data_IF_744461435772
#
_entry.id   IF_744461435772
#
_cell.length_a   1.000
_cell.length_b   1.000
_cell.length_c   1.000
_cell.angle_alpha   90.00
_cell.angle_beta   90.00
_cell.angle_gamma   90.00
#
_symmetry.space_group_name_H-M   'P 1'
#
loop_
_entity.id
_entity.type
_entity.pdbx_description
1 polymer ?
#
# COMPACT_ATOMS: atom_id res chain seq x y z
N UNK A 1 9.48 -53.76 46.92
CA UNK A 1 10.06 -54.20 45.36
C UNK A 1 9.00 -53.41 44.48
N UNK A 2 8.14 -54.78 44.46
CA UNK A 2 7.29 -54.84 43.39
C UNK A 2 6.13 -53.51 43.01
N UNK A 3 5.54 -52.63 43.75
CA UNK A 3 5.18 -51.34 43.78
C UNK A 3 6.07 -50.19 43.51
N UNK A 4 7.08 -50.22 43.40
CA UNK A 4 8.04 -48.79 42.86
C UNK A 4 8.59 -49.46 41.22
N UNK A 5 8.83 -50.71 41.10
CA UNK A 5 8.28 -51.24 39.51
C UNK A 5 7.55 -51.06 38.85
N UNK A 6 6.53 -51.43 39.32
CA UNK A 6 4.97 -51.06 38.68
C UNK A 6 4.97 -49.26 38.29
N UNK A 7 5.17 -48.64 39.10
CA UNK A 7 5.25 -47.29 38.79
C UNK A 7 6.25 -46.49 37.68
N UNK A 8 7.80 -47.27 37.89
CA UNK A 8 8.40 -47.29 36.98
C UNK A 8 7.77 -47.77 35.58
N UNK A 9 7.10 -48.69 35.52
CA UNK A 9 6.28 -48.91 34.01
C UNK A 9 5.48 -47.96 33.62
N UNK A 10 4.61 -47.73 34.71
CA UNK A 10 3.47 -46.95 34.33
C UNK A 10 4.12 -45.46 33.78
N UNK A 11 5.17 -44.81 34.47
CA UNK A 11 5.78 -43.89 33.86
C UNK A 11 6.31 -44.16 32.69
N UNK A 12 6.78 -44.86 32.37
CA UNK A 12 7.56 -45.14 31.33
C UNK A 12 6.64 -45.46 29.89
N UNK A 13 5.26 -46.29 30.39
CA UNK A 13 4.45 -46.07 29.16
C UNK A 13 4.14 -44.81 29.07
N UNK A 14 3.39 -43.93 29.88
CA UNK A 14 3.12 -42.51 29.87
C UNK A 14 4.28 -41.72 28.92
N UNK A 15 5.30 -41.61 29.03
CA UNK A 15 6.51 -41.32 27.85
C UNK A 15 6.72 -41.90 26.64
N UNK A 16 6.70 -42.72 26.47
CA UNK A 16 6.20 -43.74 25.36
C UNK A 16 4.82 -43.34 24.08
N UNK A 17 4.23 -43.27 25.06
CA UNK A 17 2.79 -42.36 24.35
C UNK A 17 3.17 -41.33 23.78
N UNK A 18 3.20 -40.25 24.83
CA UNK A 18 3.69 -38.55 24.23
C UNK A 18 4.38 -38.88 23.55
N UNK A 19 5.74 -39.61 23.41
CA UNK A 19 6.96 -39.41 22.18
C UNK A 19 5.92 -39.76 20.99
N UNK A 20 5.46 -40.80 21.04
CA UNK A 20 4.44 -41.59 19.68
C UNK A 20 3.64 -40.09 19.31
N UNK A 21 2.55 -39.85 20.33
CA UNK A 21 1.92 -39.19 19.71
C UNK A 21 2.72 -37.92 19.46
N UNK A 22 3.69 -37.40 20.10
CA UNK A 22 4.44 -35.95 19.13
C UNK A 22 5.09 -36.29 18.27
N UNK A 23 5.47 -37.74 17.70
CA UNK A 23 6.32 -37.93 16.54
C UNK A 23 4.77 -38.71 15.08
N UNK A 24 3.49 -38.65 15.98
CA UNK A 24 2.28 -38.83 14.89
C UNK A 24 1.92 -37.44 13.97
N UNK A 25 1.63 -36.32 15.27
CA UNK A 25 1.80 -35.07 14.95
C UNK A 25 2.64 -34.22 14.13
N UNK A 26 3.72 -34.54 14.36
CA UNK A 26 5.00 -34.15 13.51
C UNK A 26 4.86 -34.57 12.12
N UNK A 27 4.48 -35.48 12.00
CA UNK A 27 4.05 -36.33 11.03
C UNK A 27 3.09 -36.25 10.18
N UNK A 28 2.09 -36.12 10.52
CA UNK A 28 0.52 -35.90 10.34
C UNK A 28 0.25 -34.64 10.01
N UNK A 29 0.58 -33.61 10.68
CA UNK A 29 1.23 -31.54 10.23
C UNK A 29 1.26 -32.03 8.82
N UNK A 30 0.87 -31.59 7.37
CA UNK A 30 1.04 -31.36 6.22
C UNK A 30 2.38 -30.00 6.43
N UNK A 31 3.42 -29.97 5.98
CA UNK A 31 4.68 -29.41 6.38
C UNK A 31 3.70 -28.68 4.96
N UNK A 32 2.98 -27.91 4.71
CA UNK A 32 2.51 -26.51 4.12
C UNK A 32 3.72 -25.90 3.82
N UNK A 33 4.39 -26.10 3.41
CA UNK A 33 5.73 -24.57 2.16
C UNK A 33 5.13 -24.57 0.67
N UNK A 34 4.08 -23.49 1.17
CA UNK A 34 3.64 -23.14 -0.34
C UNK A 34 4.84 -22.36 -0.94
N UNK A 35 6.09 -21.95 -0.43
CA UNK A 35 7.77 -21.34 -0.52
C UNK A 35 8.42 -22.38 -1.21
N UNK A 36 8.90 -21.37 -2.31
CA UNK A 36 9.42 -22.03 -3.12
C UNK A 36 11.44 -22.36 -2.76
N UNK A 37 11.59 -23.64 -3.28
CA UNK A 37 13.51 -23.69 -2.71
C UNK A 37 14.32 -23.09 -2.52
N UNK A 38 14.20 -21.92 -2.66
CA UNK A 38 15.35 -21.14 -2.41
C UNK A 38 14.76 -19.93 -1.32
N UNK A 39 14.95 -20.25 0.07
CA UNK A 39 14.80 -19.24 1.13
C UNK A 39 15.94 -19.63 2.63
N UNK A 40 17.10 -20.00 2.32
CA UNK A 40 18.17 -20.18 3.44
C UNK A 40 18.23 -18.78 4.78
N UNK A 41 17.11 -18.45 4.77
CA UNK A 41 17.04 -17.10 5.69
C UNK A 41 15.66 -17.59 6.80
N UNK A 42 16.14 -17.46 8.37
CA UNK A 42 15.26 -17.59 9.18
C UNK A 42 14.71 -18.88 10.28
N UNK A 43 15.75 -19.18 10.95
CA UNK A 43 15.78 -20.32 11.74
C UNK A 43 15.10 -21.26 11.22
N UNK A 44 15.96 -22.46 11.17
CA UNK A 44 15.77 -23.25 10.45
C UNK A 44 15.00 -24.16 11.68
N UNK A 45 13.73 -24.47 10.83
CA UNK A 45 12.65 -25.15 12.27
C UNK A 45 12.97 -26.07 12.58
N UNK A 46 14.22 -27.37 11.82
CA UNK A 46 14.97 -28.25 12.58
C UNK A 46 15.62 -27.52 14.07
N UNK A 47 16.89 -27.00 13.87
CA UNK A 47 17.13 -26.13 14.91
C UNK A 47 16.04 -25.38 16.42
N UNK A 48 14.97 -24.81 15.89
CA UNK A 48 14.08 -24.66 16.87
C UNK A 48 13.21 -26.17 17.48
N UNK A 49 12.82 -26.79 16.73
CA UNK A 49 12.74 -28.22 17.29
C UNK A 49 13.66 -29.18 17.95
N UNK A 50 14.62 -29.09 17.63
CA UNK A 50 16.11 -29.73 18.54
C UNK A 50 16.20 -28.79 19.96
N UNK A 51 16.27 -26.98 19.49
CA UNK A 51 15.97 -26.33 20.84
C UNK A 51 15.20 -27.34 21.80
N UNK A 52 14.08 -27.44 21.61
CA UNK A 52 12.90 -27.80 22.08
C UNK A 52 12.49 -29.07 22.82
N UNK A 53 13.30 -29.74 22.13
CA UNK A 53 13.37 -31.30 22.71
C UNK A 53 14.88 -31.23 23.38
N UNK A 54 15.89 -30.71 23.48
CA UNK A 54 16.86 -30.32 24.55
C UNK A 54 16.80 -29.92 25.60
N UNK A 55 15.32 -28.82 25.69
CA UNK A 55 15.17 -28.17 26.42
C UNK A 55 14.40 -28.98 27.74
N UNK A 56 13.16 -30.04 26.76
CA UNK A 56 12.08 -30.89 27.17
C UNK A 56 13.10 -31.98 27.87
N UNK A 57 14.17 -32.68 27.38
CA UNK A 57 14.84 -33.59 28.26
C UNK A 57 15.96 -33.08 29.24
N UNK A 58 16.00 -32.05 29.47
CA UNK A 58 17.33 -31.10 30.54
C UNK A 58 15.78 -31.05 31.38
N UNK A 59 14.71 -30.54 31.62
CA UNK A 59 13.71 -30.21 32.65
C UNK A 59 13.40 -31.56 33.01
N UNK A 60 13.43 -32.86 32.02
CA UNK A 60 12.59 -34.16 32.84
C UNK A 60 13.59 -34.65 33.23
N UNK A 61 14.88 -34.97 32.97
CA UNK A 61 16.15 -35.12 33.89
C UNK A 61 16.57 -34.22 35.06
N UNK A 62 16.35 -33.20 34.96
CA UNK A 62 16.33 -31.89 36.49
C UNK A 62 15.11 -32.61 37.37
N UNK A 63 14.20 -33.05 36.86
CA UNK A 63 12.71 -33.25 37.63
C UNK A 63 13.13 -34.66 38.42
N UNK A 64 13.79 -35.96 37.48
CA UNK A 64 14.27 -36.73 38.17
C UNK A 64 15.14 -36.83 39.12
N UNK A 65 15.94 -36.03 39.31
CA UNK A 65 17.52 -35.85 40.17
C UNK A 65 17.13 -34.93 41.51
N UNK A 66 15.66 -34.81 41.42
CA UNK A 66 15.04 -33.47 42.94
C UNK A 66 14.29 -34.70 43.76
N UNK A 67 15.20 -35.59 44.44
CA UNK A 67 14.68 -36.27 45.51
C UNK A 67 13.59 -35.83 46.21
N UNK A 68 13.11 -34.79 46.10
CA UNK A 68 11.68 -34.34 46.86
C UNK A 68 10.50 -34.72 46.21
N UNK A 69 10.34 -34.94 45.32
CA UNK A 69 9.21 -35.41 44.37
C UNK A 69 8.41 -36.58 44.71
N UNK A 70 8.24 -37.17 45.92
CA UNK A 70 7.29 -37.97 46.68
C UNK A 70 6.11 -37.99 46.19
N UNK A 71 5.17 -36.64 45.84
CA UNK A 71 4.36 -36.63 45.25
C UNK A 71 3.74 -36.35 43.96
N UNK A 72 4.14 -37.70 43.44
CA UNK A 72 3.91 -37.87 41.42
C UNK A 72 3.29 -36.86 41.22
N UNK A 73 1.91 -36.77 41.64
CA UNK A 73 0.96 -35.38 41.27
C UNK A 73 1.17 -34.45 40.96
N UNK A 74 2.67 -33.79 41.81
CA UNK A 74 2.69 -32.36 41.27
C UNK A 74 3.63 -32.37 40.18
N UNK A 75 4.15 -33.02 39.76
CA UNK A 75 5.57 -33.45 38.77
C UNK A 75 4.14 -33.84 36.91
N UNK A 76 3.82 -33.87 37.13
CA UNK A 76 2.80 -34.42 36.17
C UNK A 76 1.76 -33.33 35.96
N UNK A 77 1.70 -32.65 37.17
CA UNK A 77 0.81 -31.20 36.88
C UNK A 77 1.86 -30.24 35.77
N UNK A 78 3.15 -30.22 36.66
CA UNK A 78 3.60 -29.04 35.90
C UNK A 78 4.52 -29.40 34.25
N UNK A 79 4.45 -31.17 34.32
CA UNK A 79 4.62 -31.26 32.71
C UNK A 79 3.68 -31.10 31.83
N UNK A 80 2.17 -31.60 32.23
CA UNK A 80 1.23 -31.52 31.07
C UNK A 80 1.27 -29.51 31.30
N UNK A 81 1.83 -29.00 31.67
CA UNK A 81 1.15 -27.44 31.92
C UNK A 81 1.78 -26.99 30.95
N UNK A 82 3.13 -27.41 30.76
CA UNK A 82 4.46 -27.16 29.74
C UNK A 82 4.51 -27.36 28.78
N UNK A 83 4.14 -28.80 28.34
CA UNK A 83 2.95 -29.12 26.86
C UNK A 83 1.47 -28.42 26.66
N UNK A 84 1.28 -28.03 27.52
CA UNK A 84 -0.58 -27.45 26.92
C UNK A 84 0.38 -26.03 26.99
N UNK A 85 1.58 -25.45 26.97
CA UNK A 85 1.82 -24.40 26.83
C UNK A 85 2.63 -24.33 25.53
N UNK A 86 3.52 -25.34 25.16
CA UNK A 86 4.26 -25.21 23.87
C UNK A 86 3.28 -26.27 22.86
N UNK A 87 2.23 -26.38 22.91
CA UNK A 87 1.12 -26.58 21.99
C UNK A 87 0.25 -25.03 21.56
N UNK A 88 0.62 -24.30 22.56
CA UNK A 88 -0.56 -23.19 22.36
C UNK A 88 0.31 -22.01 21.68
N UNK A 89 1.99 -22.34 21.88
CA UNK A 89 2.93 -21.59 21.62
C UNK A 89 3.86 -21.56 20.23
N UNK A 90 3.75 -23.13 19.80
CA UNK A 90 3.62 -23.32 18.20
C UNK A 90 3.30 -23.08 17.42
N UNK A 91 1.55 -22.79 17.74
CA UNK A 91 0.75 -22.52 16.37
C UNK A 91 0.98 -20.97 16.37
N UNK A 92 1.08 -20.20 17.36
CA UNK A 92 0.95 -19.14 17.31
C UNK A 92 2.16 -18.24 16.83
N UNK A 93 3.10 -18.87 16.87
CA UNK A 93 4.71 -18.42 16.10
C UNK A 93 4.39 -19.04 14.81
N UNK A 94 4.04 -20.08 14.48
CA UNK A 94 3.96 -20.16 13.03
C UNK A 94 3.06 -19.21 12.28
N UNK A 95 1.73 -18.73 12.93
CA UNK A 95 0.52 -17.96 12.05
C UNK A 95 1.49 -16.38 11.92
N UNK A 96 2.05 -15.92 13.03
CA UNK A 96 2.89 -14.65 13.38
C UNK A 96 4.03 -14.69 12.28
N UNK A 97 5.36 -16.07 11.98
CA UNK A 97 5.99 -15.70 11.13
C UNK A 97 5.11 -15.63 9.92
N UNK A 98 3.94 -16.63 9.18
CA UNK A 98 3.36 -16.32 7.95
C UNK A 98 2.95 -15.45 7.87
N UNK A 99 2.50 -14.47 8.67
CA UNK A 99 2.39 -12.84 8.62
C UNK A 99 2.92 -12.09 8.12
N UNK A 100 4.81 -12.37 8.85
CA UNK A 100 5.69 -11.73 8.69
C UNK A 100 6.12 -11.87 7.22
N UNK A 101 6.50 -13.07 6.16
CA UNK A 101 6.42 -13.61 5.14
C UNK A 101 5.45 -13.15 4.41
N UNK A 102 4.39 -12.82 4.43
CA UNK A 102 3.42 -11.69 3.16
C UNK A 102 3.34 -10.74 3.09
N UNK A 103 4.08 -10.09 4.32
CA UNK A 103 4.50 -8.42 4.66
C UNK A 103 5.89 -8.39 3.57
N UNK A 104 6.45 -9.19 3.91
CA UNK A 104 8.49 -9.31 3.46
C UNK A 104 7.88 -9.26 1.74
N UNK A 105 7.34 -10.33 1.29
CA UNK A 105 7.40 -10.42 -0.02
C UNK A 105 6.49 -9.14 -0.34
N UNK A 106 5.72 -8.45 -0.44
CA UNK A 106 5.14 -7.64 -0.75
C UNK A 106 5.92 -6.24 -0.68
N UNK A 107 6.22 -5.95 0.44
CA UNK A 107 7.44 -4.88 0.43
C UNK A 107 8.65 -5.05 -0.54
N UNK A 108 8.82 -6.27 -0.81
CA UNK A 108 9.58 -6.66 -1.83
C UNK A 108 9.52 -6.14 -3.36
N UNK A 109 8.25 -6.76 -3.28
CA UNK A 109 6.82 -6.26 -4.62
C UNK A 109 7.40 -4.56 -4.97
N UNK A 110 6.94 -4.12 -3.73
CA UNK A 110 6.84 -2.28 -4.30
C UNK A 110 7.62 -1.40 -3.96
N UNK A 111 9.00 -2.00 -3.14
CA UNK A 111 10.65 -1.87 -3.57
C UNK A 111 10.84 -1.95 -4.84
N UNK A 112 10.38 -2.81 -5.70
CA UNK A 112 10.85 -2.90 -7.29
C UNK A 112 10.21 -2.18 -8.29
N UNK A 113 8.99 -1.72 -8.04
CA UNK A 113 7.81 -0.82 -9.12
C UNK A 113 8.09 0.72 -8.33
N UNK A 114 9.14 1.17 -7.13
CA UNK A 114 8.88 2.13 -6.98
C UNK A 114 10.82 2.66 -7.65
N UNK A 115 11.49 1.42 -7.63
CA UNK A 115 12.69 1.64 -8.11
C UNK A 115 12.32 2.11 -9.74
N UNK A 116 11.50 1.11 -10.46
CA UNK A 116 11.44 1.49 -12.09
C UNK A 116 10.32 3.00 -11.95
N UNK A 117 10.17 3.28 -11.18
CA UNK A 117 9.59 4.84 -11.23
C UNK A 117 10.48 5.93 -11.03
N UNK A 118 11.32 5.42 -9.95
CA UNK A 118 12.42 6.66 -9.75
C UNK A 118 13.76 6.54 -11.21
N UNK A 119 13.61 5.36 -12.08
CA UNK A 119 14.66 5.37 -13.26
C UNK A 119 14.46 5.93 -14.27
N UNK A 120 12.44 5.90 -14.53
CA UNK A 120 11.79 6.83 -15.22
C UNK A 120 11.66 8.51 -15.19
N UNK A 121 11.37 8.90 -13.60
CA UNK A 121 11.56 9.99 -12.95
C UNK A 121 13.01 10.71 -13.39
N UNK A 122 13.74 9.89 -13.41
CA UNK A 122 15.61 10.21 -13.70
C UNK A 122 15.55 10.48 -15.50
N UNK A 123 15.08 9.65 -15.80
CA UNK A 123 15.15 9.55 -17.34
C UNK A 123 14.36 10.89 -17.77
N UNK A 124 13.44 11.14 -17.20
CA UNK A 124 12.63 12.61 -17.65
C UNK A 124 13.44 13.49 -17.01
N UNK A 125 13.29 13.66 -15.89
CA UNK A 125 14.61 15.09 -15.35
C UNK A 125 16.08 15.13 -16.76
N UNK A 126 16.61 14.28 -17.29
CA UNK A 126 17.94 14.14 -18.07
C UNK A 126 17.41 15.06 -19.11
N UNK A 127 16.11 14.68 -19.85
CA UNK A 127 15.36 15.27 -21.00
C UNK A 127 14.95 16.44 -20.89
N UNK A 128 14.37 16.96 -19.91
CA UNK A 128 14.27 18.13 -19.13
C UNK A 128 15.22 18.95 -19.13
N UNK A 129 16.52 18.12 -18.60
CA UNK A 129 18.17 19.11 -18.90
C UNK A 129 17.85 19.51 -19.56
N UNK A 130 18.28 18.12 -20.58
CA UNK A 130 18.58 18.37 -22.18
C UNK A 130 17.89 19.70 -22.69
N UNK A 131 16.73 19.46 -22.83
CA UNK A 131 16.07 20.64 -22.99
C UNK A 131 16.23 22.05 -22.36
N UNK A 132 16.15 22.54 -21.36
CA UNK A 132 16.59 23.83 -20.59
C UNK A 132 18.33 24.00 -21.28
N UNK A 133 19.12 23.39 -21.67
CA UNK A 133 20.47 23.49 -22.26
C UNK A 133 19.97 24.02 -24.09
N UNK A 134 19.20 23.30 -24.31
CA UNK A 134 19.12 23.60 -25.67
C UNK A 134 18.54 25.38 -25.91
N UNK A 135 17.21 25.35 -25.12
CA UNK A 135 16.39 26.53 -24.97
C UNK A 135 17.45 27.61 -24.58
N UNK A 136 18.49 27.39 -23.59
CA UNK A 136 19.67 28.47 -23.22
C UNK A 136 20.52 28.80 -24.76
N UNK A 137 20.76 27.98 -25.24
CA UNK A 137 21.51 27.98 -26.49
C UNK A 137 20.59 29.17 -27.65
N UNK A 138 19.19 28.74 -27.69
CA UNK A 138 18.41 29.34 -28.55
C UNK A 138 18.52 30.73 -28.08
N UNK A 139 17.91 31.08 -26.88
CA UNK A 139 18.15 32.27 -26.24
C UNK A 139 19.77 33.15 -26.76
N UNK A 140 20.48 32.60 -26.31
CA UNK A 140 21.47 33.63 -26.86
C UNK A 140 22.04 33.53 -28.06
N UNK A 141 21.59 32.59 -29.14
CA UNK A 141 21.74 33.50 -30.18
C UNK A 141 20.88 34.41 -30.37
N UNK A 142 19.64 34.28 -30.02
CA UNK A 142 18.72 35.30 -30.25
C UNK A 142 19.02 36.70 -29.45
N UNK A 143 19.81 36.94 -28.48
CA UNK A 143 19.99 37.86 -28.09
C UNK A 143 21.31 38.60 -29.14
N UNK A 144 22.20 37.48 -29.44
CA UNK A 144 23.78 37.68 -30.47
C UNK A 144 22.85 38.55 -31.56
N UNK A 145 21.53 38.17 -32.18
CA UNK A 145 21.20 38.18 -33.46
C UNK A 145 20.53 40.12 -33.02
N UNK A 146 19.87 40.31 -32.12
CA UNK A 146 19.63 40.76 -31.66
C UNK A 146 20.70 42.18 -31.67
N UNK A 147 21.57 41.81 -30.98
CA UNK A 147 22.69 43.12 -31.21
C UNK A 147 22.93 43.00 -32.27
N UNK A 148 23.03 42.42 -33.36
CA UNK A 148 23.98 42.52 -34.72
C UNK A 148 22.62 43.46 -35.75
N UNK A 149 21.14 43.27 -35.34
CA UNK A 149 20.28 43.91 -35.96
C UNK A 149 20.38 45.60 -35.17
N UNK A 150 20.52 45.78 -33.99
CA UNK A 150 20.96 47.05 -33.08
C UNK A 150 22.14 47.99 -33.59
N UNK A 151 23.36 47.32 -34.50
CA UNK A 151 24.61 47.89 -34.75
C UNK A 151 23.84 48.13 -36.27
N UNK A 152 23.26 47.44 -36.94
CA UNK A 152 22.79 47.39 -38.27
C UNK A 152 22.25 48.96 -38.35
N UNK A 153 21.12 49.19 -37.51
CA UNK A 153 20.14 50.11 -37.35
C UNK A 153 20.97 51.20 -37.20
N UNK A 154 22.11 51.41 -35.84
CA UNK A 154 22.74 52.43 -35.89
C UNK A 154 23.81 52.69 -36.69
N UNK A 155 24.25 51.49 -37.48
CA UNK A 155 24.66 52.32 -38.94
C UNK A 155 24.47 52.66 -39.92
N UNK A 156 22.77 52.44 -39.97
CA UNK A 156 22.04 52.63 -41.14
C UNK A 156 21.30 54.26 -40.96
N UNK A 157 21.21 54.79 -39.55
CA UNK A 157 20.97 55.85 -39.55
C UNK A 157 22.14 57.08 -39.26
N UNK A 158 23.34 56.39 -39.40
CA UNK A 158 24.73 57.11 -39.61
C UNK A 158 24.89 57.73 -40.81
N UNK A 159 24.34 56.75 -42.08
CA UNK A 159 24.01 56.70 -43.38
C UNK A 159 23.17 57.56 -43.88
N UNK A 160 22.28 57.72 -43.30
CA UNK A 160 20.95 58.42 -43.34
C UNK A 160 20.90 59.88 -42.97
N UNK A 161 22.15 60.80 -43.24
CA UNK A 161 22.37 61.97 -43.33
C UNK A 161 21.82 62.66 -44.48
N UNK A 162 20.50 62.68 -44.25
CA UNK A 162 20.03 63.44 -45.14
C UNK A 162 18.88 62.93 -46.49
N UNK A 163 17.42 62.29 -45.57
CA UNK A 163 16.12 62.87 -45.79
C UNK A 163 15.14 62.45 -45.12
N UNK A 164 14.54 63.69 -44.98
CA UNK A 164 12.98 62.89 -43.67
C UNK A 164 12.24 62.45 -44.63
N UNK A 165 11.08 61.89 -44.44
CA UNK A 165 9.38 61.69 -44.52
C UNK A 165 9.05 61.13 -42.79
N UNK A 166 7.80 62.32 -42.43
CA UNK A 166 7.00 62.17 -41.29
C UNK A 166 6.37 60.88 -42.37
N UNK A 167 5.55 59.87 -41.40
CA UNK A 167 3.97 59.98 -40.87
C UNK A 167 3.85 58.74 -39.86
N UNK A 168 2.98 58.77 -39.13
CA UNK A 168 2.58 57.82 -37.83
C UNK A 168 1.90 56.62 -38.45
N UNK A 169 2.35 55.71 -37.69
CA UNK A 169 1.48 54.15 -37.79
C UNK A 169 2.16 53.67 -36.01
N UNK A 170 1.04 53.94 -34.86
CA UNK A 170 1.11 53.72 -33.74
C UNK A 170 1.04 51.78 -33.85
N UNK A 171 1.68 51.24 -33.29
CA UNK A 171 1.94 50.14 -32.51
C UNK A 171 2.44 49.72 -31.61
N UNK A 172 1.14 49.91 -30.78
CA UNK A 172 1.33 49.97 -29.27
C UNK A 172 0.95 48.21 -28.99
N UNK A 173 2.34 47.78 -28.59
CA UNK A 173 2.59 46.31 -27.96
C UNK A 173 2.47 46.54 -26.58
N UNK A 174 1.05 46.29 -25.69
CA UNK A 174 1.04 46.51 -24.97
C UNK A 174 1.01 44.77 -24.29
N UNK A 175 1.74 44.72 -23.20
CA UNK A 175 2.50 43.20 -22.49
C UNK A 175 1.19 43.10 -21.47
N UNK A 176 0.39 42.32 -22.14
CA UNK A 176 -0.91 41.72 -21.04
C UNK A 176 0.22 40.69 -20.23
N UNK A 177 0.51 40.73 -19.06
CA UNK A 177 0.37 39.90 -17.64
C UNK A 177 -0.80 39.68 -17.77
N UNK A 178 -1.61 38.39 -17.59
CA UNK A 178 -2.69 38.17 -17.27
C UNK A 178 -2.87 36.80 -16.90
N UNK A 179 -2.76 36.00 -15.73
CA UNK A 179 -2.87 34.86 -15.38
C UNK A 179 -4.32 34.26 -14.87
N UNK A 180 -5.35 33.39 -15.71
CA UNK A 180 -6.43 33.15 -16.07
C UNK A 180 -6.49 32.40 -14.24
N UNK A 181 -6.89 33.35 -13.02
CA UNK A 181 -7.52 32.86 -12.10
C UNK A 181 -9.06 32.20 -12.09
N UNK A 182 -9.17 30.53 -12.58
CA UNK A 182 -10.32 29.70 -12.28
C UNK A 182 -10.98 30.07 -11.06
N UNK A 183 -12.02 30.58 -10.51
CA UNK A 183 -12.68 30.81 -9.61
C UNK A 183 -13.92 29.42 -9.77
N UNK A 184 -13.74 29.09 -8.68
CA UNK A 184 -14.87 27.77 -8.29
C UNK A 184 -16.09 28.69 -8.42
N UNK A 185 -16.91 27.90 -8.61
CA UNK A 185 -18.73 28.30 -8.58
C UNK A 185 -19.50 26.92 -8.81
N UNK A 186 -20.11 26.49 -7.72
CA UNK A 186 -21.10 25.07 -8.22
C UNK A 186 -22.69 25.74 -8.58
N UNK A 187 -22.78 24.81 -9.22
CA UNK A 187 -24.00 24.04 -9.55
C UNK A 187 -24.44 23.52 -10.68
N UNK A 188 -25.49 22.64 -10.44
CA UNK A 188 -26.02 21.61 -11.64
C UNK A 188 -26.44 22.11 -13.02
N UNK A 189 -26.33 21.44 -13.90
CA UNK A 189 -26.98 20.95 -14.55
C UNK A 189 -27.04 19.88 -15.23
N UNK A 190 -27.60 19.00 -16.03
CA UNK A 190 -27.71 17.50 -16.90
C UNK A 190 -27.93 18.40 -18.54
N UNK A 191 -27.58 18.17 -19.30
CA UNK A 191 -27.42 17.05 -20.68
C UNK A 191 -25.97 16.49 -21.53
N UNK A 192 -26.05 15.59 -21.93
CA UNK A 192 -25.93 14.66 -22.99
C UNK A 192 -23.87 15.84 -23.45
N UNK A 193 -23.06 14.66 -23.45
CA UNK A 193 -21.97 15.04 -24.56
C UNK A 193 -21.71 13.25 -24.76
N UNK A 194 -22.00 12.80 -26.34
CA UNK A 194 -21.66 12.00 -26.80
C UNK A 194 -20.29 12.29 -27.61
N UNK A 195 -19.08 12.26 -26.64
CA UNK A 195 -17.95 12.14 -27.37
C UNK A 195 -16.62 11.14 -26.26
N UNK A 196 -16.87 9.92 -26.65
CA UNK A 196 -15.83 9.00 -26.87
C UNK A 196 -14.28 9.23 -25.71
N UNK A 197 -14.78 9.37 -24.82
CA UNK A 197 -13.61 9.60 -23.48
C UNK A 197 -13.81 9.01 -22.29
N UNK A 198 -14.08 7.51 -22.10
CA UNK A 198 -14.56 6.76 -20.88
C UNK A 198 -13.90 7.57 -19.57
N UNK A 199 -14.95 8.17 -19.02
CA UNK A 199 -14.33 9.08 -18.04
C UNK A 199 -14.78 8.20 -16.71
N UNK A 200 -13.53 7.57 -16.24
CA UNK A 200 -12.94 6.79 -14.75
C UNK A 200 -13.08 8.07 -13.82
N UNK A 201 -13.60 8.02 -12.36
CA UNK A 201 -13.88 8.29 -11.26
C UNK A 201 -13.88 7.00 -10.51
N UNK A 202 -13.06 7.52 -9.41
CA UNK A 202 -12.76 7.06 -8.07
C UNK A 202 -13.51 7.73 -6.96
N UNK A 203 -14.39 6.91 -5.84
CA UNK A 203 -14.67 7.61 -5.12
C UNK A 203 -14.37 6.58 -4.07
N UNK A 204 -14.50 7.07 -2.42
CA UNK A 204 -14.55 6.68 -1.30
C UNK A 204 -15.37 6.16 -0.82
N UNK A 205 -15.43 4.82 -0.92
CA UNK A 205 -17.06 3.95 -0.22
C UNK A 205 -17.01 4.52 1.42
N UNK A 206 -18.06 4.71 2.41
CA UNK A 206 -17.63 4.77 3.58
C UNK A 206 -18.77 4.02 4.25
N UNK A 207 -19.82 4.02 3.99
CA UNK A 207 -21.06 3.38 4.14
C UNK A 207 -21.98 2.38 3.26
N UNK A 208 -22.46 0.97 4.12
CA UNK A 208 -22.66 0.10 3.14
C UNK A 208 -24.17 0.03 3.98
N UNK A 209 -25.68 -0.33 4.01
CA UNK A 209 -26.38 -0.66 4.52
C UNK A 209 -27.65 -1.37 3.86
N UNK A 210 -28.75 -1.87 4.64
CA UNK A 210 -29.52 -3.15 3.81
C UNK A 210 -30.56 -1.76 3.50
N UNK A 211 -31.06 -0.71 4.87
CA UNK A 211 -32.03 0.46 4.41
C UNK A 211 -31.62 1.90 3.77
N UNK A 212 -32.48 2.60 3.11
CA UNK A 212 -31.87 3.93 2.91
C UNK A 212 -31.41 4.56 3.72
N UNK A 213 -30.47 5.31 3.83
CA UNK A 213 -30.49 6.02 4.54
C UNK A 213 -30.81 7.87 4.46
N UNK A 214 -31.75 8.29 5.21
CA UNK A 214 -31.55 10.03 4.99
C UNK A 214 -30.25 10.47 4.73
N UNK A 215 -30.49 11.68 4.32
CA UNK A 215 -29.23 12.55 3.81
C UNK A 215 -29.13 13.29 5.26
N UNK A 216 -29.83 13.76 6.63
CA UNK A 216 -29.75 13.91 7.69
C UNK A 216 -29.76 13.11 8.80
N UNK A 217 -29.21 11.53 8.16
CA UNK A 217 -28.57 10.64 9.57
C UNK A 217 -27.85 11.28 10.34
N UNK A 218 -27.35 10.63 11.54
CA UNK A 218 -26.16 11.05 12.53
C UNK A 218 -25.07 9.99 12.04
N UNK A 219 -25.04 9.34 10.78
CA UNK A 219 -23.95 8.87 9.77
C UNK A 219 -23.22 9.68 8.88
N UNK A 220 -23.50 10.57 8.46
CA UNK A 220 -23.83 11.52 7.49
C UNK A 220 -23.23 12.76 8.20
N UNK A 221 -23.14 13.37 9.57
CA UNK A 221 -22.87 14.50 10.01
C UNK A 221 -21.47 14.76 9.55
N UNK A 222 -21.80 15.75 9.69
CA UNK A 222 -20.45 16.58 8.80
C UNK A 222 -19.59 16.45 7.72
N UNK A 223 -20.90 15.16 6.91
CA UNK A 223 -20.19 14.67 5.65
C UNK A 223 -21.27 15.57 4.47
N UNK A 224 -20.06 16.35 3.79
CA UNK A 224 -20.52 17.29 2.19
C UNK A 224 -20.36 16.27 1.06
N UNK A 225 -21.32 16.22 0.02
CA UNK A 225 -21.31 15.92 -1.08
C UNK A 225 -21.40 14.02 -1.17
N UNK A 226 -22.13 13.41 -0.35
CA UNK A 226 -22.25 12.19 -0.46
C UNK A 226 -23.40 11.64 -1.56
N UNK A 227 -22.62 10.12 -2.10
CA UNK A 227 -23.48 9.97 -3.65
C UNK A 227 -23.92 8.47 -2.89
N UNK A 228 -25.21 8.24 -3.47
CA UNK A 228 -25.79 7.44 -3.21
C UNK A 228 -25.79 6.02 -4.12
N UNK A 229 -25.28 5.03 -4.25
CA UNK A 229 -25.48 4.03 -5.68
C UNK A 229 -26.01 2.29 -4.76
N UNK A 230 -26.79 1.91 -5.33
CA UNK A 230 -27.50 0.74 -4.90
C UNK A 230 -26.64 -0.49 -5.59
N UNK A 231 -25.86 -1.52 -5.08
CA UNK A 231 -25.14 -2.62 -5.48
C UNK A 231 -25.50 -4.04 -4.38
N UNK A 232 -25.65 -5.07 -5.26
CA UNK A 232 -26.25 -6.41 -4.86
C UNK A 232 -27.44 -6.15 -3.44
N UNK A 233 -28.48 -5.14 -3.56
CA UNK A 233 -29.27 -5.10 -2.99
C UNK A 233 -29.02 -4.20 -1.94
N UNK A 234 -27.87 -3.69 -1.99
CA UNK A 234 -27.66 -2.58 -0.70
C UNK A 234 -27.17 -0.77 -0.94
N UNK A 235 -27.94 -0.40 -0.46
CA UNK A 235 -27.69 1.20 0.05
C UNK A 235 -26.33 1.14 0.12
N UNK A 236 -25.07 2.26 -0.78
CA UNK A 236 -24.00 1.99 -0.67
C UNK A 236 -23.88 3.65 -0.60
N UNK A 237 -22.80 4.50 0.16
CA UNK A 237 -22.68 5.55 0.47
C UNK A 237 -21.24 6.21 0.16
N UNK A 238 -20.74 6.95 -1.05
CA UNK A 238 -19.61 7.55 -1.48
C UNK A 238 -19.63 8.99 -1.03
N UNK A 239 -17.90 8.99 -0.96
CA UNK A 239 -17.68 10.71 -0.78
C UNK A 239 -16.20 11.13 -1.58
N UNK A 240 -16.40 12.16 -2.58
CA UNK A 240 -15.70 12.52 -3.26
C UNK A 240 -16.09 11.98 -4.51
N UNK A 241 -14.97 12.51 -5.77
CA UNK A 241 -14.75 12.79 -7.25
C UNK A 241 -13.46 12.50 -7.66
N UNK A 242 -12.55 11.92 -7.91
CA UNK A 242 -11.28 11.97 -7.94
C UNK A 242 -10.69 11.34 -9.33
N UNK A 243 -9.93 11.69 -10.40
CA UNK A 243 -9.62 11.39 -11.04
C UNK A 243 -8.58 10.09 -11.48
N UNK A 244 -7.80 10.44 -10.29
CA UNK A 244 -6.90 9.57 -9.83
C UNK A 244 -6.57 8.81 -8.84
N UNK A 245 -6.15 7.71 -8.50
CA UNK A 245 -6.19 6.15 -7.61
C UNK A 245 -5.50 6.87 -6.30
N UNK A 246 -4.39 8.12 -6.53
CA UNK A 246 -3.36 8.44 -5.25
C UNK A 246 -4.31 9.55 -4.57
N UNK A 247 -5.06 10.09 -4.99
CA UNK A 247 -6.14 11.33 -4.64
C UNK A 247 -7.16 10.13 -3.69
N UNK A 248 -7.78 9.65 -4.16
CA UNK A 248 -8.74 8.63 -3.48
C UNK A 248 -8.11 8.21 -2.91
N UNK A 249 -7.04 7.39 -2.96
CA UNK A 249 -6.33 7.23 -1.14
C UNK A 249 -6.23 7.90 -0.37
N UNK A 250 -5.60 9.30 -0.62
CA UNK A 250 -5.58 10.36 0.19
C UNK A 250 -7.03 10.30 1.14
N UNK A 251 -7.96 10.54 0.11
CA UNK A 251 -9.17 10.48 1.05
C UNK A 251 -9.45 9.70 1.66
N UNK A 252 -9.25 8.64 1.49
CA UNK A 252 -10.17 7.53 2.30
C UNK A 252 -8.98 7.12 3.69
N UNK A 253 -7.87 7.74 3.27
CA UNK A 253 -7.33 7.87 4.81
C UNK A 253 -7.64 8.81 5.48
N UNK A 254 -7.85 10.19 5.43
CA UNK A 254 -8.82 10.71 5.93
C UNK A 254 -10.19 10.26 6.18
N UNK A 255 -10.88 9.78 5.67
CA UNK A 255 -12.28 9.26 6.13
C UNK A 255 -12.11 8.15 7.51
N UNK A 256 -11.02 7.38 7.36
CA UNK A 256 -10.68 6.19 7.97
C UNK A 256 -10.08 7.07 9.66
N UNK A 257 -9.48 8.13 9.10
CA UNK A 257 -8.86 9.15 10.69
C UNK A 257 -10.89 9.91 11.40
N UNK A 258 -10.98 10.14 10.43
CA UNK A 258 -13.13 10.34 10.76
C UNK A 258 -13.92 9.33 11.65
N UNK A 259 -13.28 8.07 11.71
CA UNK A 259 -14.18 7.09 12.05
C UNK A 259 -14.56 5.99 11.52
N UNK A 260 -14.50 5.93 9.74
CA UNK A 260 -14.86 5.44 8.81
C UNK A 260 -13.79 4.30 8.56
N UNK A 261 -13.49 3.27 9.44
CA UNK A 261 -12.51 2.58 9.45
C UNK A 261 -12.67 1.63 8.22
N UNK A 262 -14.13 0.99 7.92
CA UNK A 262 -14.41 0.67 6.65
C UNK A 262 -14.01 0.97 5.20
N UNK A 263 -13.53 2.29 5.41
CA UNK A 263 -13.74 3.23 4.08
C UNK A 263 -12.55 2.43 2.74
N UNK A 264 -13.70 2.27 1.88
CA UNK A 264 -12.02 1.72 0.85
C UNK A 264 -12.59 2.65 -0.68
N UNK A 265 -11.40 2.76 -1.58
CA UNK A 265 -11.89 3.19 -2.92
C UNK A 265 -12.86 2.45 -3.87
N UNK A 266 -13.61 2.60 -4.85
CA UNK A 266 -14.38 2.14 -5.65
C UNK A 266 -14.46 3.02 -7.06
N UNK A 267 -14.11 2.45 -8.27
CA UNK A 267 -14.11 3.27 -9.65
C UNK A 267 -15.29 2.79 -10.18
N UNK A 268 -15.71 4.22 -11.08
CA UNK A 268 -16.82 4.40 -11.69
C UNK A 268 -16.37 4.63 -13.03
N UNK A 269 -17.22 4.08 -14.11
CA UNK A 269 -16.52 4.35 -15.50
C UNK A 269 -17.84 4.71 -16.34
N UNK A 270 -18.47 5.73 -16.81
CA UNK A 270 -19.55 6.11 -17.00
C UNK A 270 -20.96 5.66 -16.18
N UNK A 271 -20.63 6.33 -14.83
CA UNK A 271 -21.84 5.88 -14.06
C UNK A 271 -21.71 4.23 -13.53
N UNK A 272 -20.84 3.47 -14.00
CA UNK A 272 -21.17 1.94 -13.84
C UNK A 272 -19.76 1.19 -12.92
N UNK A 273 -20.31 0.87 -11.90
CA UNK A 273 -19.24 0.18 -10.86
C UNK A 273 -18.26 -0.68 -11.73
N UNK A 274 -16.66 -0.25 -11.91
CA UNK A 274 -16.13 -1.34 -12.50
C UNK A 274 -15.15 -1.45 -10.86
N UNK A 275 -14.34 -2.96 -11.27
CA UNK A 275 -12.83 -3.25 -10.34
C UNK A 275 -11.77 -1.96 -10.37
N UNK A 276 -11.30 -1.35 -9.10
CA UNK A 276 -10.05 -0.76 -9.52
C UNK A 276 -8.99 -0.95 -10.36
N UNK A 277 -8.58 -2.07 -10.11
CA UNK A 277 -7.67 -3.10 -11.06
C UNK A 277 -7.85 -2.59 -12.88
N UNK A 278 -9.02 -3.02 -12.72
CA UNK A 278 -9.58 -2.62 -14.27
C UNK A 278 -9.71 -1.15 -14.83
N UNK A 279 -10.41 -0.37 -13.91
CA UNK A 279 -9.81 1.36 -13.96
C UNK A 279 -8.33 1.51 -14.50
N UNK A 280 -7.86 1.28 -13.69
CA UNK A 280 -6.31 1.16 -13.58
C UNK A 280 -5.40 1.04 -15.00
N UNK A 281 -6.14 -0.35 -15.29
CA UNK A 281 -5.84 -0.67 -16.90
C UNK A 281 -5.92 0.11 -17.75
N UNK A 282 -7.56 1.28 -18.02
CA UNK A 282 -7.69 1.83 -18.63
C UNK A 282 -7.85 3.21 -18.88
N UNK A 283 -6.78 3.42 -17.67
CA UNK A 283 -5.96 5.07 -17.47
C UNK A 283 -4.75 4.97 -18.27
N UNK A 284 -3.87 4.02 -18.27
CA UNK A 284 -2.49 3.61 -18.60
C UNK A 284 -2.35 2.59 -20.02
#
# INVERSE_FOLDING_TARGET
MKSKMLLFLLVAGGCISSLVAYLIWYYTIPYFSPYGKNITDGLNVEMVVVGITVLYLFLYFSILSIRSFQTPWRSFFFVSIITLLIIILIPTFYHVKYQFGKVRVKIRTEKIHMRKLEAKIDAANKSITELLAKLESERKENDKLKEQLSEIIRKTKSLEGGHKPKEDVVIQATSNKDFPKIKTNSEADNTDLDTKNQEIIFKVQIISSSTRLATNSPQFKELKNVWEYKDSGLYKYTVGNQIDLRSASALQSVFRRKGFSGAFVVAFKNGTRIPVREALKLLN
#
